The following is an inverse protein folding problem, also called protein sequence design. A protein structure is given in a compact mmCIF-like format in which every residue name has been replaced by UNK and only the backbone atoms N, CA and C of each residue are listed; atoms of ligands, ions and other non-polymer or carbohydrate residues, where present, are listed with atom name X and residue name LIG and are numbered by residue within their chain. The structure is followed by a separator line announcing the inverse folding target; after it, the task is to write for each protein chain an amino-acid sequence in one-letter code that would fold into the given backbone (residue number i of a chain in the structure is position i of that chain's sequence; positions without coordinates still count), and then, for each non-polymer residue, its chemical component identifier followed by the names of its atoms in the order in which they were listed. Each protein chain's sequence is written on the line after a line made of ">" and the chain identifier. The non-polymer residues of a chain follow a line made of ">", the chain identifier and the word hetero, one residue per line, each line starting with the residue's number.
data_IF_877463492331
#
_entry.id   IF_877463492331
#
_cell.length_a   1.000
_cell.length_b   1.000
_cell.length_c   1.000
_cell.angle_alpha   90.00
_cell.angle_beta   90.00
_cell.angle_gamma   90.00
#
_symmetry.space_group_name_H-M   'P 1'
#
loop_
_entity.id
_entity.type
_entity.pdbx_description
1 polymer ?
#
# COMPACT_ATOMS: atom_id res chain seq x y z
N UNK A 1 -0.65 -18.00 13.84
CA UNK A 1 0.82 -18.39 13.64
C UNK A 1 1.21 -17.08 12.59
N UNK A 2 2.83 -16.86 12.69
CA UNK A 2 3.68 -16.07 11.56
C UNK A 2 4.18 -16.99 10.50
N UNK A 3 4.14 -16.69 9.42
CA UNK A 3 4.57 -17.70 8.40
C UNK A 3 6.42 -17.04 8.42
N UNK A 4 6.92 -18.18 8.01
CA UNK A 4 8.53 -18.37 8.20
C UNK A 4 8.82 -17.66 6.85
N UNK A 5 10.18 -18.17 6.03
CA UNK A 5 10.67 -17.88 5.09
C UNK A 5 10.55 -19.24 3.66
N UNK A 6 10.37 -19.95 4.16
CA UNK A 6 10.27 -21.02 4.06
C UNK A 6 8.56 -21.30 3.42
N UNK A 7 7.73 -21.06 3.94
CA UNK A 7 6.16 -21.31 3.86
C UNK A 7 6.04 -19.95 2.94
N UNK A 8 6.26 -18.58 3.28
CA UNK A 8 6.43 -18.13 2.42
C UNK A 8 6.81 -17.91 1.27
N UNK A 9 7.95 -18.66 0.59
CA UNK A 9 8.60 -19.13 -0.88
C UNK A 9 7.52 -19.92 -1.38
N UNK A 10 7.13 -21.18 -0.91
CA UNK A 10 6.41 -22.02 -1.65
C UNK A 10 4.66 -21.47 -1.75
N UNK A 11 4.05 -20.45 -0.80
CA UNK A 11 3.12 -19.28 -1.16
C UNK A 11 3.69 -18.73 -2.32
N UNK A 12 4.60 -17.78 -2.38
CA UNK A 12 4.53 -17.51 -3.63
C UNK A 12 4.61 -18.29 -5.11
N UNK A 13 5.42 -19.54 -4.71
CA UNK A 13 5.60 -20.48 -5.94
C UNK A 13 4.85 -21.17 -6.50
N UNK A 14 3.69 -21.41 -5.33
CA UNK A 14 2.63 -22.59 -5.56
C UNK A 14 1.13 -21.73 -5.45
N UNK A 15 1.09 -20.68 -4.55
CA UNK A 15 -0.64 -19.90 -4.67
C UNK A 15 -0.39 -18.84 -4.86
N UNK A 16 0.96 -17.84 -5.81
CA UNK A 16 0.93 -16.81 -5.80
C UNK A 16 0.70 -15.66 -4.91
N UNK A 17 1.22 -16.00 -3.70
CA UNK A 17 0.76 -15.06 -2.54
C UNK A 17 1.20 -13.73 -2.69
N UNK A 18 2.23 -13.20 -3.57
CA UNK A 18 2.60 -11.99 -4.00
C UNK A 18 2.88 -12.20 -5.39
N UNK A 19 3.13 -11.62 -6.27
CA UNK A 19 2.67 -11.61 -7.84
C UNK A 19 3.33 -9.96 -8.17
N UNK A 20 4.70 -10.19 -8.98
CA UNK A 20 5.72 -9.06 -9.79
C UNK A 20 4.90 -9.20 -11.02
N UNK A 21 3.97 -7.77 -11.17
CA UNK A 21 3.44 -8.09 -12.55
C UNK A 21 4.67 -8.28 -13.88
N UNK A 22 4.28 -9.01 -14.95
CA UNK A 22 5.25 -9.56 -15.99
C UNK A 22 6.39 -10.16 -15.29
N UNK A 23 6.65 -11.18 -14.40
CA UNK A 23 7.81 -11.56 -13.73
C UNK A 23 6.57 -13.27 -12.80
N UNK A 24 7.12 -14.26 -13.42
CA UNK A 24 6.57 -15.66 -12.75
C UNK A 24 7.77 -15.71 -11.62
N UNK A 25 7.73 -16.38 -10.85
CA UNK A 25 8.47 -17.43 -9.56
C UNK A 25 9.24 -18.39 -10.02
N UNK A 26 9.09 -19.14 -11.32
CA UNK A 26 9.61 -20.02 -12.18
C UNK A 26 11.02 -19.33 -12.54
N UNK A 27 10.43 -18.06 -13.37
CA UNK A 27 11.55 -17.34 -14.32
C UNK A 27 12.40 -16.58 -13.73
N UNK A 28 12.16 -16.09 -12.41
CA UNK A 28 12.64 -14.58 -11.72
C UNK A 28 12.86 -14.90 -10.00
N UNK A 29 12.85 -16.31 -9.88
CA UNK A 29 12.78 -16.12 -8.01
C UNK A 29 14.28 -15.79 -8.16
N UNK A 30 15.06 -14.96 -8.04
CA UNK A 30 15.86 -14.62 -7.76
C UNK A 30 15.83 -13.32 -7.07
N UNK A 31 14.55 -12.53 -8.08
CA UNK A 31 13.85 -11.35 -7.50
C UNK A 31 13.50 -11.71 -6.54
N UNK A 32 12.15 -12.81 -6.41
CA UNK A 32 11.81 -12.63 -5.15
C UNK A 32 12.29 -13.37 -4.21
N UNK A 33 13.12 -14.49 -4.15
CA UNK A 33 14.51 -14.79 -3.15
C UNK A 33 14.73 -13.34 -2.28
N UNK A 34 15.32 -12.88 -2.84
CA UNK A 34 15.97 -10.92 -2.48
C UNK A 34 14.96 -10.32 -1.42
N UNK A 35 13.92 -10.23 -1.74
CA UNK A 35 12.74 -10.11 -0.71
C UNK A 35 11.99 -10.46 0.28
N UNK A 36 12.42 -11.67 0.21
CA UNK A 36 12.00 -12.97 1.47
C UNK A 36 12.75 -12.52 2.35
N UNK A 37 12.34 -12.42 3.72
CA UNK A 37 12.83 -12.38 5.22
C UNK A 37 12.28 -13.23 6.15
N UNK A 38 13.11 -13.77 7.09
CA UNK A 38 12.75 -14.80 7.54
C UNK A 38 11.64 -15.23 8.12
N UNK A 39 10.84 -14.04 8.51
CA UNK A 39 9.15 -13.81 8.69
C UNK A 39 8.33 -12.65 7.88
N UNK A 40 8.39 -12.13 7.01
CA UNK A 40 8.30 -11.48 6.16
C UNK A 40 8.37 -11.33 4.63
N UNK A 41 8.00 -10.32 3.85
CA UNK A 41 8.44 -10.30 2.38
C UNK A 41 8.62 -8.13 2.36
N UNK A 42 9.30 -8.40 2.04
CA UNK A 42 9.96 -6.29 1.41
C UNK A 42 8.75 -5.78 0.70
N UNK A 43 7.78 -5.48 0.22
CA UNK A 43 7.52 -5.14 -0.76
C UNK A 43 8.09 -3.48 -1.68
N UNK A 44 8.15 -3.66 -2.57
CA UNK A 44 9.12 -2.09 -2.98
C UNK A 44 7.63 -1.85 -3.49
N UNK A 45 8.32 -0.07 -4.15
CA UNK A 45 7.87 1.12 -3.77
C UNK A 45 8.01 1.14 -5.49
N UNK A 46 6.55 1.45 -6.28
CA UNK A 46 6.47 1.32 -7.79
C UNK A 46 6.93 2.63 -8.45
N UNK A 47 6.62 3.07 -9.42
CA UNK A 47 7.13 4.38 -10.01
C UNK A 47 5.84 5.79 -9.94
N UNK A 48 4.84 4.81 -9.92
CA UNK A 48 3.75 5.81 -9.47
C UNK A 48 3.60 6.32 -8.14
N UNK A 49 3.21 7.53 -8.36
CA UNK A 49 2.86 8.61 -6.91
C UNK A 49 1.95 9.68 -7.05
N UNK A 50 1.46 9.97 -6.43
CA UNK A 50 0.27 10.85 -5.98
C UNK A 50 0.23 11.74 -4.77
N UNK A 51 0.17 13.26 -5.14
CA UNK A 51 0.01 14.42 -4.05
C UNK A 51 -1.01 14.81 -3.76
N UNK A 52 -1.52 14.81 -2.80
CA UNK A 52 -3.04 15.82 -3.13
C UNK A 52 -3.01 17.28 -3.34
N UNK A 53 -3.68 17.55 -4.00
CA UNK A 53 -3.41 19.33 -4.41
C UNK A 53 -4.14 20.31 -3.00
N UNK A 54 -3.58 20.76 -2.74
CA UNK A 54 -4.32 21.74 -2.14
C UNK A 54 -5.24 22.59 -2.37
N UNK A 55 -6.27 22.82 -1.21
CA UNK A 55 -7.20 23.41 -1.87
C UNK A 55 -7.13 24.80 -2.32
N UNK A 56 -6.11 25.96 -2.30
CA UNK A 56 -5.88 26.75 -2.72
C UNK A 56 -5.10 26.97 -4.53
N UNK A 57 -5.12 25.87 -4.74
CA UNK A 57 -4.76 25.43 -6.50
C UNK A 57 -5.96 24.33 -7.21
N UNK A 58 -7.65 24.51 -6.35
CA UNK A 58 -8.62 24.44 -6.53
C UNK A 58 -9.52 25.52 -7.06
N UNK A 59 -10.34 25.15 -7.94
CA UNK A 59 -11.16 26.74 -7.98
C UNK A 59 -12.37 26.32 -7.10
N UNK A 60 -12.12 26.52 -5.97
CA UNK A 60 -13.26 26.38 -4.89
C UNK A 60 -13.13 27.64 -3.90
N UNK A 61 -14.13 28.07 -3.33
CA UNK A 61 -14.37 28.57 -1.99
C UNK A 61 -13.94 27.77 -0.79
N UNK A 62 -14.16 26.29 -0.86
CA UNK A 62 -13.83 25.84 0.63
C UNK A 62 -12.43 25.81 1.31
N UNK A 63 -12.28 25.86 2.57
CA UNK A 63 -11.49 26.10 3.37
C UNK A 63 -10.89 24.25 4.59
N UNK A 64 -11.80 23.94 4.02
CA UNK A 64 -11.42 22.29 4.26
C UNK A 64 -11.77 21.48 3.27
N UNK A 65 -11.20 20.33 3.37
CA UNK A 65 -12.17 18.82 2.67
C UNK A 65 -12.58 18.36 3.52
N UNK A 66 -13.93 18.12 3.65
CA UNK A 66 -15.00 17.38 3.97
C UNK A 66 -14.50 15.66 4.27
N UNK A 67 -15.21 15.20 4.84
CA UNK A 67 -14.81 13.67 4.65
C UNK A 67 -15.58 12.96 3.56
N UNK A 68 -16.87 13.66 3.25
CA UNK A 68 -17.78 13.12 2.22
C UNK A 68 -17.09 13.76 0.59
N UNK A 69 -16.23 14.80 0.77
CA UNK A 69 -15.95 15.58 -0.09
C UNK A 69 -14.55 14.24 -1.33
N UNK A 70 -14.52 14.42 -2.71
CA UNK A 70 -13.71 13.75 -3.64
C UNK A 70 -12.39 14.22 -2.91
N UNK A 71 -11.39 14.03 -2.65
CA UNK A 71 -9.79 13.62 -2.43
C UNK A 71 -8.96 14.15 -3.53
N UNK A 72 -8.82 15.46 -4.26
CA UNK A 72 -8.20 15.39 -5.93
C UNK A 72 -6.60 15.55 -5.42
N UNK A 73 -5.92 14.52 -6.49
CA UNK A 73 -4.79 14.34 -6.68
C UNK A 73 -3.94 14.65 -8.08
N UNK A 74 -2.69 15.13 -7.80
CA UNK A 74 -1.54 14.92 -8.81
C UNK A 74 -1.06 14.05 -8.88
N UNK A 75 -1.24 12.94 -10.19
CA UNK A 75 -0.34 11.95 -10.42
C UNK A 75 1.14 12.20 -10.80
N UNK A 76 2.17 11.43 -10.25
CA UNK A 76 3.39 11.53 -10.60
C UNK A 76 3.80 10.11 -10.89
N UNK A 77 4.58 10.37 -12.40
CA UNK A 77 5.25 9.08 -12.70
C UNK A 77 6.70 9.52 -13.16
N UNK A 78 7.31 8.67 -11.55
CA UNK A 78 9.12 9.00 -11.85
C UNK A 78 10.01 7.81 -10.76
N UNK A 79 10.54 7.79 -12.15
CA UNK A 79 11.48 6.61 -10.97
C UNK A 79 12.62 7.17 -9.81
N UNK A 80 12.37 8.60 -9.71
CA UNK A 80 12.88 9.04 -8.20
C UNK A 80 11.88 10.09 -7.95
N UNK A 81 11.86 10.28 -6.90
CA UNK A 81 10.77 11.77 -5.83
C UNK A 81 11.36 11.88 -4.85
N UNK A 82 11.80 13.31 -4.81
CA UNK A 82 12.20 14.24 -3.97
C UNK A 82 10.90 14.57 -3.16
N UNK A 83 10.53 14.24 -1.53
CA UNK A 83 9.43 14.52 -0.67
C UNK A 83 9.56 15.18 -0.08
N UNK A 84 9.42 16.82 0.12
CA UNK A 84 10.31 18.04 1.12
C UNK A 84 9.83 17.58 2.73
N UNK A 85 10.25 18.45 3.20
CA UNK A 85 9.79 18.41 4.79
C UNK A 85 8.23 18.48 5.10
N UNK A 86 7.79 17.90 6.12
CA UNK A 86 6.15 18.12 5.64
C UNK A 86 5.78 17.74 4.94
N UNK A 87 5.84 16.91 4.04
CA UNK A 87 5.12 16.49 2.37
C UNK A 87 4.64 14.86 2.68
N UNK A 88 3.55 14.95 2.53
CA UNK A 88 2.74 13.66 2.54
C UNK A 88 2.65 13.31 1.18
N UNK A 89 2.87 12.07 0.73
CA UNK A 89 2.39 11.31 -0.83
C UNK A 89 1.78 10.06 -0.56
N UNK A 90 0.93 9.48 -1.43
CA UNK A 90 0.81 8.43 -1.79
C UNK A 90 1.82 7.40 -2.68
N UNK A 91 2.70 6.65 -2.52
CA UNK A 91 2.79 5.48 -3.12
C UNK A 91 1.75 4.19 -3.48
N UNK A 92 2.39 3.32 -4.04
CA UNK A 92 1.85 2.07 -4.43
C UNK A 92 3.00 1.24 -4.65
N UNK A 93 3.07 -0.33 -3.94
CA UNK A 93 3.58 -0.87 -4.07
C UNK A 93 3.76 -1.99 -6.17
N UNK A 94 5.45 -2.34 -5.94
CA UNK A 94 4.83 -3.10 -7.44
C UNK A 94 4.52 -4.49 -7.48
N UNK A 95 4.61 -4.57 -6.07
CA UNK A 95 3.93 -6.66 -5.89
C UNK A 95 2.04 -6.37 -6.11
N UNK A 96 1.59 -6.98 -6.41
CA UNK A 96 0.33 -7.67 -5.94
C UNK A 96 -0.26 -8.60 -5.12
N UNK A 97 -0.26 -8.16 -4.22
CA UNK A 97 -0.64 -9.41 -2.90
C UNK A 97 -2.07 -9.72 -3.12
N UNK A 98 -1.97 -11.33 -3.17
CA UNK A 98 -3.33 -12.35 -3.29
C UNK A 98 -3.55 -13.02 -2.14
N UNK A 99 -3.95 -12.67 -1.19
CA UNK A 99 -4.15 -13.16 -0.33
C UNK A 99 -5.52 -14.08 0.28
N UNK A 100 -4.99 -15.33 0.66
CA UNK A 100 -6.53 -16.41 0.47
C UNK A 100 -7.27 -15.87 1.86
N UNK A 101 -8.59 -16.69 1.98
CA UNK A 101 -9.31 -16.67 3.10
C UNK A 101 -8.40 -17.07 4.49
N UNK A 102 -7.82 -17.68 4.45
CA UNK A 102 -6.57 -18.46 5.47
C UNK A 102 -5.25 -17.29 6.32
N UNK A 103 -5.31 -16.88 5.57
CA UNK A 103 -4.21 -15.53 5.99
C UNK A 103 -4.63 -14.08 5.59
N UNK A 104 -4.07 -13.53 6.57
CA UNK A 104 -3.66 -11.98 7.00
C UNK A 104 -2.29 -11.37 7.51
N UNK A 105 -2.81 -10.14 6.73
CA UNK A 105 -1.12 -9.73 6.29
C UNK A 105 -0.92 -8.59 7.28
N UNK A 106 0.39 -7.48 7.91
CA UNK A 106 0.16 -6.90 8.79
C UNK A 106 1.43 -5.81 7.69
N UNK A 107 1.55 -4.85 7.79
CA UNK A 107 2.20 -4.29 7.11
C UNK A 107 3.32 -3.27 8.18
N UNK A 108 4.50 -3.35 8.05
CA UNK A 108 5.54 -2.47 8.92
C UNK A 108 6.40 -2.17 8.00
N UNK A 109 6.61 -0.75 7.83
CA UNK A 109 7.97 0.15 7.39
C UNK A 109 9.25 -0.83 7.90
N UNK A 110 10.04 -0.42 6.96
CA UNK A 110 11.82 -1.14 7.64
C UNK A 110 12.21 0.63 8.32
N UNK A 111 12.91 -0.75 9.27
CA UNK A 111 13.48 0.96 10.21
C UNK A 111 14.49 1.62 9.19
N UNK A 112 14.79 1.46 8.50
CA UNK A 112 15.75 2.53 8.31
C UNK A 112 15.14 3.82 7.27
N UNK A 113 14.22 3.65 7.15
CA UNK A 113 13.04 4.67 6.74
C UNK A 113 12.51 5.49 7.62
N UNK A 114 12.29 5.07 8.99
CA UNK A 114 11.71 5.79 9.88
C UNK A 114 13.04 6.60 10.58
N UNK A 115 14.25 5.67 10.55
CA UNK A 115 15.58 6.61 11.13
C UNK A 115 16.04 7.34 10.17
N UNK A 116 15.54 7.48 9.21
CA UNK A 116 15.73 8.88 8.00
C UNK A 116 15.26 10.10 8.17
N UNK A 117 13.72 9.92 9.02
CA UNK A 117 12.81 10.28 9.51
C UNK A 117 11.44 10.41 8.34
N UNK A 118 11.36 9.50 7.78
CA UNK A 118 9.89 8.80 7.04
C UNK A 118 8.94 8.37 7.57
N UNK A 119 8.02 8.81 8.12
CA UNK A 119 6.66 7.73 8.76
C UNK A 119 6.29 7.05 7.50
N UNK A 120 6.14 6.41 6.94
CA UNK A 120 4.87 4.78 5.97
C UNK A 120 3.98 4.12 6.66
N UNK A 121 3.16 3.91 5.51
CA UNK A 121 2.13 2.91 5.89
C UNK A 121 1.16 3.27 7.26
N UNK A 122 -0.29 4.38 7.53
CA UNK A 122 -0.33 4.33 8.55
C UNK A 122 -1.70 3.46 8.94
N UNK A 123 -1.53 2.56 7.59
CA UNK A 123 -3.13 1.39 7.56
C UNK A 123 -1.93 0.54 7.64
N UNK A 124 -1.98 -0.36 8.32
CA UNK A 124 -0.89 -1.72 8.34
C UNK A 124 -1.63 -3.30 8.46
N UNK A 125 -2.98 -3.00 8.33
CA UNK A 125 -3.68 -4.31 8.45
C UNK A 125 -4.23 -4.80 6.77
N UNK A 126 -4.26 -6.39 6.64
CA UNK A 126 -4.42 -6.29 5.07
C UNK A 126 -5.75 -7.39 5.59
N UNK A 127 -6.29 -7.55 4.96
CA UNK A 127 -7.69 -8.45 5.30
C UNK A 127 -7.71 -9.61 4.98
N UNK A 128 -8.09 -11.07 5.29
CA UNK A 128 -7.87 -12.43 4.53
C UNK A 128 -9.44 -12.32 3.00
N UNK A 129 -8.43 -12.69 1.89
CA UNK A 129 -9.25 -12.52 0.58
C UNK A 129 -9.01 -11.09 -0.25
N UNK A 130 -7.87 -10.28 0.23
CA UNK A 130 -7.34 -8.98 -0.19
C UNK A 130 -6.76 -9.17 -1.47
N UNK A 131 -7.20 -8.73 -2.65
CA UNK A 131 -6.53 -8.78 -3.72
C UNK A 131 -5.81 -7.43 -4.51
N UNK A 132 -4.89 -7.43 -4.62
CA UNK A 132 -4.53 -5.55 -5.43
C UNK A 132 -3.09 -5.37 -4.54
N UNK A 133 -2.60 -4.34 -5.51
CA UNK A 133 -1.31 -3.72 -4.60
C UNK A 133 -1.86 -2.37 -3.86
N UNK A 134 -0.57 -2.80 -3.27
CA UNK A 134 -0.74 -1.68 -1.29
C UNK A 134 -0.67 -0.55 -1.69
N UNK A 135 -1.38 0.14 -1.04
CA UNK A 135 -0.69 1.57 -1.51
C UNK A 135 0.15 2.01 0.09
N UNK A 136 1.23 2.86 -0.15
CA UNK A 136 1.88 3.32 0.55
C UNK A 136 1.90 4.90 0.98
N UNK A 137 0.88 4.96 2.23
CA UNK A 137 1.22 6.51 2.64
C UNK A 137 3.04 7.08 2.64
N UNK A 138 3.30 7.67 2.89
CA UNK A 138 4.54 8.56 3.01
C UNK A 138 4.43 9.72 3.57
N UNK A 139 5.22 9.99 4.54
CA UNK A 139 5.54 11.47 5.17
C UNK A 139 6.75 11.39 5.59
N UNK A 140 7.20 12.78 5.33
CA UNK A 140 8.36 13.96 5.31
C UNK A 140 8.36 14.08 6.79
N UNK A 141 8.25 13.75 8.08
CA UNK A 141 8.50 14.60 9.06
C UNK A 141 10.22 14.41 9.42
N UNK A 142 11.25 14.10 8.94
CA UNK A 142 12.70 14.90 8.83
C UNK A 142 12.48 16.34 8.56
N UNK A 143 13.99 16.90 9.02
CA UNK A 143 14.32 18.14 8.84
C UNK A 143 14.65 18.36 7.58
N UNK A 144 15.31 17.29 6.43
CA UNK A 144 15.81 17.14 5.17
C UNK A 144 14.78 16.85 4.26
N UNK A 145 14.92 17.04 3.06
CA UNK A 145 14.52 16.68 2.08
C UNK A 145 14.60 15.36 1.53
N UNK A 146 13.53 14.11 1.15
CA UNK A 146 14.57 12.83 1.20
C UNK A 146 14.33 11.96 -0.22
N UNK A 147 15.43 11.72 -1.14
CA UNK A 147 14.65 11.22 -2.39
C UNK A 147 14.18 9.48 -2.15
N UNK A 148 13.00 8.76 -2.85
CA UNK A 148 13.02 7.82 -2.72
C UNK A 148 13.38 7.12 -4.35
N UNK A 149 13.17 6.16 -4.32
CA UNK A 149 13.47 5.61 -5.89
C UNK A 149 12.63 4.32 -5.90
N UNK A 150 12.28 4.00 -7.17
CA UNK A 150 11.60 3.01 -7.70
C UNK A 150 12.37 1.90 -7.32
N UNK A 151 11.45 0.67 -7.10
CA UNK A 151 12.31 -0.25 -6.59
C UNK A 151 13.10 -0.90 -5.57
N UNK A 152 12.77 0.19 -4.61
CA UNK A 152 13.40 0.16 -3.50
C UNK A 152 12.44 -0.51 -2.29
N UNK A 153 12.93 -1.76 -1.79
CA UNK A 153 11.95 -2.23 -0.29
C UNK A 153 11.79 -1.42 0.57
N UNK A 154 10.38 -0.90 0.92
CA UNK A 154 10.34 0.03 1.51
C UNK A 154 9.50 -0.25 2.82
N UNK A 155 8.75 -1.41 2.71
CA UNK A 155 7.58 -2.29 3.87
C UNK A 155 7.86 -3.86 3.99
N UNK A 156 7.48 -3.87 5.12
CA UNK A 156 7.32 -5.49 5.27
C UNK A 156 5.75 -6.15 4.99
N UNK A 157 5.82 -6.97 4.93
CA UNK A 157 4.37 -7.89 4.61
C UNK A 157 5.05 -8.96 5.93
N UNK A 158 4.27 -8.81 7.20
CA UNK A 158 4.35 -10.13 7.59
C UNK A 158 2.99 -10.92 7.51
N UNK A 159 2.91 -11.83 7.02
CA UNK A 159 1.71 -13.06 6.78
C UNK A 159 1.39 -14.01 8.12
N UNK A 160 0.27 -13.61 8.11
CA UNK A 160 0.00 -14.52 9.68
C UNK A 160 -1.45 -15.50 9.38
N UNK A 161 -1.10 -16.90 9.59
CA UNK A 161 -1.92 -17.88 9.96
C UNK A 161 -3.25 -18.03 10.74
N UNK A 162 -4.32 -17.57 10.28
CA UNK A 162 -5.48 -17.97 10.87
C UNK A 162 -6.30 -19.18 11.54
N UNK A 163 -6.59 -19.18 12.17
CA UNK A 163 -6.81 -20.68 12.97
C UNK A 163 -7.90 -21.34 12.32
N UNK A 164 -8.52 -20.90 11.47
CA UNK A 164 -9.49 -21.56 10.27
C UNK A 164 -9.61 -20.41 9.50
N UNK A 165 -10.23 -20.74 8.04
CA UNK A 165 -10.49 -19.22 6.93
C UNK A 165 -11.80 -18.82 7.31
N UNK A 166 -11.71 -17.53 7.28
CA UNK A 166 -12.64 -16.64 7.30
C UNK A 166 -13.72 -17.09 6.51
N UNK A 167 -14.57 -16.46 7.02
CA UNK A 167 -15.92 -16.76 6.26
C UNK A 167 -16.31 -16.19 5.19
N UNK A 168 -16.26 -14.89 5.72
CA UNK A 168 -16.31 -13.69 4.84
C UNK A 168 -15.01 -13.11 4.56
N UNK A 169 -14.44 -13.25 3.05
CA UNK A 169 -13.29 -12.63 2.53
C UNK A 169 -13.72 -11.23 2.30
N UNK A 170 -12.39 -10.67 2.47
CA UNK A 170 -12.49 -8.98 1.74
C UNK A 170 -13.28 -8.75 0.58
N UNK A 171 -14.49 -7.66 0.62
CA UNK A 171 -15.19 -7.09 -0.51
C UNK A 171 -15.19 -5.88 -0.57
N UNK A 172 -14.17 -4.91 0.49
CA UNK A 172 -14.14 -3.65 0.06
C UNK A 172 -13.88 -3.08 -0.95
N UNK A 173 -14.37 -1.37 -0.81
CA UNK A 173 -13.77 -0.52 -1.94
C UNK A 173 -12.08 -0.54 -2.64
N UNK A 174 -11.88 -1.28 -1.55
CA UNK A 174 -10.15 -1.22 -2.43
C UNK A 174 -9.42 -2.76 -3.10
N UNK A 175 -10.72 -3.53 -3.20
CA UNK A 175 -10.78 -4.37 -3.98
C UNK A 175 -10.22 -4.66 -5.04
N UNK A 176 -9.18 -5.65 -5.83
CA UNK A 176 -8.49 -5.46 -6.95
C UNK A 176 -7.83 -4.02 -7.74
N UNK A 177 -7.01 -3.51 -6.70
CA UNK A 177 -7.07 -2.17 -7.02
C UNK A 177 -5.84 -2.36 -7.38
N UNK A 178 -4.89 -1.91 -8.90
CA UNK A 178 -3.70 -1.83 -9.08
C UNK A 178 -3.26 -0.04 -9.86
N UNK A 179 -4.44 0.57 -9.79
CA UNK A 179 -4.02 1.81 -10.57
C UNK A 179 -4.78 2.64 -9.68
N UNK A 180 -5.22 2.72 -9.10
CA UNK A 180 -6.27 3.88 -7.94
C UNK A 180 -5.74 3.92 -6.64
N UNK A 181 -4.57 4.53 -5.95
CA UNK A 181 -4.31 4.80 -4.98
C UNK A 181 -5.07 5.77 -4.19
N UNK A 182 -6.20 6.80 -4.38
CA UNK A 182 -6.89 7.71 -3.89
C UNK A 182 -7.85 7.47 -2.92
N UNK A 183 -8.00 7.85 -2.03
CA UNK A 183 -9.03 8.26 -0.77
C UNK A 183 -10.33 7.66 -1.56
N UNK A 184 -11.31 6.59 -1.25
CA UNK A 184 -12.41 6.63 -1.51
C UNK A 184 -13.63 6.73 -0.27
N UNK A 185 -12.68 7.27 0.83
CA UNK A 185 -13.59 7.62 1.81
C UNK A 185 -15.08 8.21 1.66
N UNK A 186 -15.07 8.58 0.17
CA UNK A 186 -16.61 9.59 0.38
C UNK A 186 -18.06 8.19 0.08
N UNK A 187 -17.14 6.80 -0.62
CA UNK A 187 -18.31 6.16 -0.26
C UNK A 187 -18.55 5.42 1.29
N UNK A 188 -18.11 5.60 2.10
CA UNK A 188 -18.56 5.43 3.45
C UNK A 188 -19.47 6.08 3.64
N UNK A 189 -20.28 7.22 3.04
CA UNK A 189 -21.09 8.20 3.25
C UNK A 189 -22.35 8.11 2.43
N UNK A 190 -23.11 6.82 2.54
CA UNK A 190 -23.80 6.76 1.11
C UNK A 190 -25.45 7.63 0.94
N UNK A 191 -25.36 8.52 2.58
CA UNK A 191 -26.56 9.19 2.77
C UNK A 191 -26.93 10.77 2.56
N UNK A 192 -26.06 11.30 1.79
CA UNK A 192 -25.96 12.49 0.79
C UNK A 192 -27.38 12.96 0.37
N UNK A 193 -28.36 12.21 0.26
CA UNK A 193 -29.67 12.02 0.27
C UNK A 193 -30.66 11.76 1.16
N UNK A 194 -30.28 11.73 2.49
CA UNK A 194 -31.45 11.48 3.53
C UNK A 194 -31.28 12.48 4.58
N UNK A 195 -30.87 13.69 3.71
CA UNK A 195 -30.74 14.98 5.18
C UNK A 195 -32.13 15.64 5.14
N UNK A 196 -33.27 14.89 5.74
CA UNK A 196 -34.60 15.78 5.50
C UNK A 196 -34.19 17.16 6.24
N UNK A 197 -34.77 18.24 5.03
CA UNK A 197 -34.66 19.55 5.34
C UNK A 197 -35.37 20.07 6.60
#
# INVERSE_FOLDING_TARGET
>A
MVLNDIEIRERIAFSKLVELPGKSYASSSRYYDCAIQPASYDLRLSSVFRRIKALRWLNTDKRYIDLDDEVEYAEIVSDDLVIQPGEFILGMSEEIIHLPADLAAMLSPRSSFGRAGLSMSYSTWISPGYDGSIAIEVFNAGPNPVKLRAGTRVLQAVFMQLSDKAEISYIGKYQSETENMGSRLREDFPWKGQRDD
#
